data_IF_387640820169
#
_entry.id   IF_387640820169
#
_cell.length_a   1.000
_cell.length_b   1.000
_cell.length_c   1.000
_cell.angle_alpha   90.00
_cell.angle_beta   90.00
_cell.angle_gamma   90.00
#
_symmetry.space_group_name_H-M   'P 1'
#
loop_
_entity.id
_entity.type
_entity.pdbx_description
1 polymer ?
#
# COMPACT_ATOMS: atom_id res chain seq x y z
N UNK A 1 -15.46 -3.30 17.91
CA UNK A 1 -15.85 -2.38 16.84
C UNK A 1 -15.16 -2.01 15.34
N UNK A 2 -14.68 -2.33 14.36
CA UNK A 2 -13.78 -1.73 13.57
C UNK A 2 -14.84 -0.54 13.04
N UNK A 3 -13.13 0.46 12.40
CA UNK A 3 -13.83 1.79 12.10
C UNK A 3 -14.43 1.33 10.67
N UNK A 4 -14.49 0.28 9.88
CA UNK A 4 -15.08 0.14 8.23
C UNK A 4 -16.66 -0.09 8.95
N UNK A 5 -16.96 -0.07 9.99
CA UNK A 5 -18.14 -0.05 10.35
C UNK A 5 -19.16 1.20 10.35
N UNK A 6 -18.56 2.30 10.72
CA UNK A 6 -18.99 3.79 11.10
C UNK A 6 -19.03 4.31 9.64
N UNK A 7 -19.84 5.59 9.52
CA UNK A 7 -20.08 6.39 8.78
C UNK A 7 -18.56 6.65 7.96
N UNK A 8 -17.52 7.41 8.85
CA UNK A 8 -15.97 7.85 8.38
C UNK A 8 -15.50 6.89 7.50
N UNK A 9 -15.24 5.50 8.26
CA UNK A 9 -14.61 4.22 7.25
C UNK A 9 -15.19 4.15 6.14
N UNK A 10 -16.78 4.28 5.88
CA UNK A 10 -17.55 4.03 4.58
C UNK A 10 -16.90 5.35 3.90
N UNK A 11 -16.73 6.61 3.86
CA UNK A 11 -16.62 7.86 3.59
C UNK A 11 -14.96 7.92 2.87
N UNK A 12 -14.02 6.65 3.91
CA UNK A 12 -12.73 6.51 3.35
C UNK A 12 -12.96 5.46 2.06
N UNK A 13 -13.80 4.53 2.33
CA UNK A 13 -13.88 3.28 1.25
C UNK A 13 -13.97 4.04 0.06
N UNK A 14 -15.16 5.10 -0.24
CA UNK A 14 -15.45 5.39 -1.27
C UNK A 14 -14.18 6.48 -1.86
N UNK A 15 -13.13 6.83 -1.29
CA UNK A 15 -12.30 7.38 -1.98
C UNK A 15 -11.14 6.64 -2.31
N UNK A 16 -11.18 5.25 -1.29
CA UNK A 16 -9.70 4.53 -1.43
C UNK A 16 -10.11 3.77 -2.94
N UNK A 17 -11.65 2.68 -2.57
CA UNK A 17 -11.79 1.66 -4.03
C UNK A 17 -11.65 2.08 -5.19
N UNK A 18 -11.43 3.38 -6.19
CA UNK A 18 -11.22 3.70 -7.15
C UNK A 18 -9.67 3.77 -7.31
N UNK A 19 -8.94 3.94 -6.12
CA UNK A 19 -7.31 4.15 -6.72
C UNK A 19 -6.96 2.95 -6.32
N UNK A 20 -7.44 2.02 -5.47
CA UNK A 20 -6.80 0.72 -5.70
C UNK A 20 -7.04 -0.24 -6.94
N UNK A 21 -8.86 0.20 -7.36
CA UNK A 21 -9.03 -0.40 -9.00
C UNK A 21 -7.65 0.11 -9.64
N UNK A 22 -7.35 1.17 -10.04
CA UNK A 22 -6.62 1.57 -10.81
C UNK A 22 -5.42 1.02 -10.58
N UNK A 23 -4.69 1.01 -9.20
CA UNK A 23 -3.48 0.02 -8.93
C UNK A 23 -2.92 -1.17 -9.15
N UNK A 24 -3.83 -1.68 -8.75
CA UNK A 24 -4.10 -3.21 -8.85
C UNK A 24 -4.21 -3.29 -10.55
N UNK A 25 -4.37 -2.64 -10.88
CA UNK A 25 -4.92 -3.15 -12.56
C UNK A 25 -2.71 -2.90 -13.40
N UNK A 26 -1.89 -2.03 -12.11
CA UNK A 26 -0.87 -2.20 -12.88
C UNK A 26 0.12 -3.69 -12.10
N UNK A 27 -0.91 -4.67 -11.35
CA UNK A 27 -0.58 -5.50 -11.34
C UNK A 27 -0.33 -6.82 -11.75
N UNK A 28 0.25 -7.74 -11.97
CA UNK A 28 0.64 -8.29 -12.54
C UNK A 28 1.04 -9.86 -12.51
N UNK A 29 0.50 -10.86 -12.64
CA UNK A 29 1.19 -12.49 -12.06
C UNK A 29 -0.21 -13.07 -11.68
N UNK A 30 0.14 -14.45 -11.57
CA UNK A 30 -0.83 -15.41 -10.62
C UNK A 30 -1.43 -15.61 -9.93
N UNK A 31 -0.58 -15.35 -8.89
CA UNK A 31 -1.04 -15.44 -7.30
C UNK A 31 -1.13 -13.89 -6.60
N UNK A 32 -1.85 -13.99 -5.74
CA UNK A 32 -1.74 -12.59 -5.18
C UNK A 32 -2.44 -12.70 -3.61
N UNK A 33 -1.82 -12.15 -2.61
CA UNK A 33 -2.06 -12.45 -1.46
C UNK A 33 -2.60 -10.51 -1.23
N UNK A 34 -4.00 -10.51 -0.31
CA UNK A 34 -5.06 -9.94 -0.09
C UNK A 34 -4.67 -9.69 1.51
N UNK A 35 -3.65 -8.35 2.72
CA UNK A 35 -4.04 -8.43 3.98
C UNK A 35 -4.76 -7.27 4.24
N UNK A 36 -6.29 -7.88 4.48
CA UNK A 36 -7.04 -6.84 4.75
C UNK A 36 -8.24 -7.32 5.90
N UNK A 37 -8.86 -6.79 6.41
CA UNK A 37 -10.25 -7.44 7.38
C UNK A 37 -11.69 -6.55 6.24
N UNK A 38 -11.08 -5.82 5.13
CA UNK A 38 -12.35 -5.18 4.77
C UNK A 38 -12.54 -6.14 3.20
N UNK A 39 -13.60 -6.76 3.20
CA UNK A 39 -14.33 -7.55 2.12
C UNK A 39 -14.43 -6.58 0.93
N UNK A 40 -14.93 -5.41 1.06
CA UNK A 40 -15.28 -4.29 -0.12
C UNK A 40 -14.04 -4.63 -0.63
N UNK A 41 -12.91 -4.61 -0.82
CA UNK A 41 -11.64 -4.14 -1.15
C UNK A 41 -11.46 -5.25 -2.03
N UNK A 42 -11.71 -6.22 -2.05
CA UNK A 42 -12.03 -7.97 -3.15
C UNK A 42 -12.48 -7.17 -3.84
N UNK A 43 -13.64 -6.77 -4.41
CA UNK A 43 -14.38 -6.14 -5.33
C UNK A 43 -14.09 -4.90 -6.02
N UNK A 44 -13.07 -4.62 -5.73
CA UNK A 44 -12.51 -3.13 -6.02
C UNK A 44 -10.93 -3.58 -6.98
N UNK A 45 -10.34 -4.93 -6.43
CA UNK A 45 -9.50 -5.57 -6.98
C UNK A 45 -9.23 -5.34 -8.47
N UNK A 46 -8.40 -5.49 -9.38
CA UNK A 46 -8.16 -5.83 -11.03
C UNK A 46 -8.83 -7.13 -10.79
N UNK A 47 -9.81 -8.11 -11.77
CA UNK A 47 -9.86 -9.15 -12.36
C UNK A 47 -8.95 -10.14 -12.30
N UNK A 48 -7.35 -9.57 -12.73
CA UNK A 48 -6.38 -10.50 -12.77
C UNK A 48 -6.10 -10.58 -10.97
N UNK A 49 -5.81 -9.47 -10.49
CA UNK A 49 -5.92 -10.25 -9.03
C UNK A 49 -6.68 -11.06 -8.38
N UNK A 50 -7.61 -10.90 -8.73
CA UNK A 50 -9.04 -11.50 -7.99
C UNK A 50 -9.11 -12.99 -8.19
N UNK A 51 -8.07 -13.59 -9.44
CA UNK A 51 -8.59 -14.91 -9.76
C UNK A 51 -7.64 -15.82 -9.45
N UNK A 52 -6.82 -15.04 -8.06
CA UNK A 52 -5.73 -16.80 -7.16
C UNK A 52 -5.88 -15.90 -6.38
N UNK A 53 -6.58 -15.10 -5.48
CA UNK A 53 -6.29 -14.42 -3.94
C UNK A 53 -6.16 -15.47 -3.18
N UNK A 54 -5.07 -15.24 -2.22
CA UNK A 54 -5.23 -15.50 -0.84
C UNK A 54 -5.26 -14.79 0.01
N UNK A 55 -6.09 -15.03 1.23
CA UNK A 55 -5.77 -13.85 2.22
C UNK A 55 -5.94 -15.15 3.24
N UNK A 56 -5.60 -14.25 4.95
CA UNK A 56 -5.93 -14.69 6.17
C UNK A 56 -6.22 -13.76 6.99
N UNK A 57 -7.37 -13.44 6.45
CA UNK A 57 -8.65 -12.49 7.28
C UNK A 57 -9.95 -13.74 6.44
N UNK A 58 -10.55 -13.68 8.21
CA UNK A 58 -11.58 -14.90 8.19
C UNK A 58 -12.86 -13.81 7.52
N UNK A 59 -12.77 -12.43 7.40
CA UNK A 59 -13.90 -11.55 7.14
C UNK A 59 -13.58 -11.93 5.36
N UNK A 60 -12.64 -12.61 4.69
CA UNK A 60 -12.38 -12.68 3.42
C UNK A 60 -12.43 -14.24 3.13
N UNK A 61 -12.47 -14.69 4.28
CA UNK A 61 -12.31 -16.07 3.53
C UNK A 61 -13.47 -16.39 2.48
N UNK A 62 -14.51 -16.04 2.47
CA UNK A 62 -15.60 -16.34 1.53
C UNK A 62 -14.95 -16.07 -0.35
N UNK A 63 -14.28 -15.28 -0.49
CA UNK A 63 -13.73 -14.41 -1.85
C UNK A 63 -12.19 -14.71 -2.17
N UNK A 64 -11.60 -15.95 -0.79
CA UNK A 64 -10.48 -15.49 -1.36
C UNK A 64 -9.84 -17.04 -0.79
N UNK A 65 -8.86 -17.55 -1.12
CA UNK A 65 -8.58 -18.69 -0.73
C UNK A 65 -7.82 -18.43 0.76
N UNK A 66 -8.59 -19.03 1.91
CA UNK A 66 -8.65 -18.61 3.10
C UNK A 66 -7.09 -19.82 3.44
N UNK A 67 -5.89 -18.96 4.68
CA UNK A 67 -4.64 -19.19 4.79
C UNK A 67 -4.58 -18.93 6.43
N UNK A 68 -4.85 -19.61 7.87
CA UNK A 68 -5.03 -18.35 8.58
C UNK A 68 -3.14 -18.00 9.23
N UNK A 69 -3.75 -16.92 9.32
CA UNK A 69 -2.35 -16.03 10.30
C UNK A 69 -1.82 -16.88 11.09
N UNK A 70 -0.50 -16.51 11.49
CA UNK A 70 0.38 -17.46 12.57
C UNK A 70 0.36 -15.75 13.65
N UNK A 71 0.02 -16.50 14.68
CA UNK A 71 0.06 -15.80 16.12
C UNK A 71 1.21 -14.82 15.94
N UNK A 72 2.33 -15.46 15.51
CA UNK A 72 3.87 -14.77 15.94
C UNK A 72 3.44 -13.34 14.60
N UNK A 73 2.78 -13.25 13.77
CA UNK A 73 2.89 -12.30 12.49
C UNK A 73 4.03 -12.68 11.25
N UNK A 74 4.31 -14.39 11.51
CA UNK A 74 4.98 -14.46 10.38
C UNK A 74 3.71 -14.97 9.37
N UNK A 75 3.85 -14.80 8.22
CA UNK A 75 2.73 -15.50 7.37
C UNK A 75 3.53 -16.78 6.98
N UNK A 76 2.25 -17.72 6.71
CA UNK A 76 2.29 -19.05 6.47
C UNK A 76 2.51 -19.60 5.18
N UNK A 77 3.65 -18.50 4.31
CA UNK A 77 3.47 -19.04 2.94
C UNK A 77 5.19 -19.77 2.77
N UNK A 78 5.63 -19.89 2.08
CA UNK A 78 7.40 -19.77 1.86
C UNK A 78 7.93 -18.19 0.77
N UNK A 79 8.75 -18.22 0.98
CA UNK A 79 9.42 -17.28 0.84
C UNK A 79 9.43 -17.42 -1.16
N UNK A 80 9.04 -16.41 -1.62
CA UNK A 80 9.26 -16.04 -2.93
C UNK A 80 7.97 -16.77 -3.37
N UNK A 81 6.68 -16.60 -2.99
CA UNK A 81 5.33 -17.32 -3.40
C UNK A 81 4.43 -16.65 -4.23
N UNK A 82 4.35 -15.25 -4.15
CA UNK A 82 3.43 -14.47 -4.59
C UNK A 82 4.32 -13.21 -5.64
N UNK A 83 3.58 -13.30 -7.05
CA UNK A 83 3.75 -12.23 -7.79
C UNK A 83 3.02 -11.04 -7.08
N UNK A 84 1.98 -10.72 -6.31
CA UNK A 84 1.51 -9.69 -6.04
C UNK A 84 1.11 -9.40 -4.19
N UNK A 85 1.28 -8.20 -3.67
CA UNK A 85 0.79 -8.74 -2.22
C UNK A 85 -0.27 -6.92 -2.28
N UNK A 86 -1.26 -6.86 -1.64
CA UNK A 86 -2.29 -5.88 -1.73
C UNK A 86 -2.17 -5.70 0.28
N UNK A 87 -1.77 -4.71 0.97
CA UNK A 87 -1.35 -4.59 2.06
C UNK A 87 -2.30 -2.78 2.30
N UNK A 88 -3.81 -3.86 3.06
CA UNK A 88 -4.99 -2.39 3.12
C UNK A 88 -4.88 -2.35 4.38
N UNK A 89 -5.16 -1.28 5.33
CA UNK A 89 -4.70 -1.01 6.51
C UNK A 89 -4.45 -2.38 7.77
N UNK A 90 -3.51 -2.86 6.97
CA UNK A 90 -3.33 -4.04 8.34
C UNK A 90 -1.97 -3.61 8.97
N UNK A 91 -0.67 -2.86 8.42
CA UNK A 91 0.38 -2.67 8.82
C UNK A 91 -0.01 -1.80 10.28
N UNK A 92 -0.96 -1.12 10.41
CA UNK A 92 -1.32 0.17 11.25
C UNK A 92 -1.73 -1.00 12.92
N UNK A 93 -2.07 -1.98 12.46
CA UNK A 93 -3.21 -3.20 13.38
C UNK A 93 -2.11 -3.76 14.29
N UNK A 94 -0.76 -3.75 13.42
CA UNK A 94 0.55 -4.85 14.26
C UNK A 94 1.30 -4.07 14.90
N UNK A 95 2.04 -4.96 16.29
CA UNK A 95 3.25 -4.54 17.31
C UNK A 95 4.06 -3.95 15.97
N UNK A 96 4.47 -4.47 15.42
CA UNK A 96 5.40 -4.35 14.98
C UNK A 96 4.97 -4.05 13.09
N UNK A 97 4.92 -2.46 12.75
CA UNK A 97 4.80 -3.21 11.34
C UNK A 97 5.77 -3.19 10.23
N UNK A 98 6.69 -2.95 10.48
CA UNK A 98 8.67 -3.26 9.94
C UNK A 98 8.77 -4.51 9.93
N UNK A 99 7.94 -5.47 10.87
CA UNK A 99 8.09 -7.17 10.80
C UNK A 99 7.30 -7.48 9.38
N UNK A 100 6.11 -6.68 9.96
CA UNK A 100 4.98 -7.45 8.84
C UNK A 100 5.22 -7.02 7.45
N UNK A 101 5.93 -5.88 7.36
CA UNK A 101 6.48 -5.72 5.62
C UNK A 101 7.71 -6.17 5.37
N UNK A 102 8.33 -6.73 6.49
CA UNK A 102 9.70 -7.71 5.63
C UNK A 102 8.95 -9.24 5.68
N UNK A 103 7.97 -9.52 6.11
CA UNK A 103 7.54 -10.83 6.21
C UNK A 103 6.02 -10.99 4.79
N UNK A 104 6.09 -9.81 4.62
CA UNK A 104 5.30 -9.35 3.05
C UNK A 104 6.44 -9.38 1.91
N UNK A 105 7.34 -8.68 2.37
CA UNK A 105 8.80 -8.98 1.04
C UNK A 105 9.12 -10.14 0.66
N UNK A 106 9.48 -10.60 1.77
CA UNK A 106 9.87 -12.19 2.05
C UNK A 106 9.18 -13.38 1.24
N UNK A 107 7.65 -12.84 1.11
CA UNK A 107 6.86 -14.06 0.42
C UNK A 107 6.43 -13.46 -0.89
N UNK A 108 6.96 -12.16 -1.28
CA UNK A 108 7.10 -11.55 -2.19
C UNK A 108 8.19 -12.54 -3.43
N UNK A 109 8.14 -12.31 -4.61
CA UNK A 109 9.30 -12.48 -5.69
C UNK A 109 9.89 -11.58 -6.38
N UNK A 110 11.18 -12.01 -6.49
CA UNK A 110 11.50 -10.70 -7.04
C UNK A 110 11.03 -10.23 -8.58
N UNK A 111 11.14 -9.00 -8.66
CA UNK A 111 10.05 -8.60 -9.32
C UNK A 111 8.55 -8.12 -9.66
N UNK A 112 8.13 -9.26 -8.33
CA UNK A 112 7.03 -8.52 -7.94
C UNK A 112 6.40 -7.77 -7.30
N UNK A 113 5.23 -6.87 -7.04
CA UNK A 113 4.68 -5.70 -6.84
C UNK A 113 4.05 -6.10 -5.49
N UNK A 114 4.18 -4.65 -4.65
CA UNK A 114 3.53 -4.73 -3.26
C UNK A 114 2.71 -2.93 -3.41
N UNK A 115 1.85 -3.36 -3.23
CA UNK A 115 0.68 -2.29 -2.91
C UNK A 115 -0.10 -2.03 -1.53
N UNK A 116 0.52 -1.17 -1.05
CA UNK A 116 0.18 -1.00 0.25
C UNK A 116 -0.51 0.61 -0.10
N UNK A 117 -1.89 0.45 1.15
CA UNK A 117 -2.47 1.22 1.35
C UNK A 117 -2.77 1.77 3.25
N UNK A 118 -2.50 3.10 3.44
CA UNK A 118 -2.42 3.15 4.53
C UNK A 118 -2.78 4.24 5.27
N UNK A 119 -2.68 4.86 6.79
CA UNK A 119 -3.10 6.14 7.33
C UNK A 119 -2.08 6.95 7.02
N UNK A 120 -1.92 8.15 6.83
CA UNK A 120 -0.53 8.95 7.05
C UNK A 120 -0.51 9.57 8.32
N UNK A 121 0.41 9.63 9.03
CA UNK A 121 0.81 10.16 10.28
C UNK A 121 0.90 11.71 10.07
N UNK A 122 1.27 12.23 9.01
CA UNK A 122 1.16 13.91 8.35
C UNK A 122 -0.09 14.16 8.13
N UNK A 123 -0.90 13.26 8.36
CA UNK A 123 -2.31 14.05 7.73
C UNK A 123 -3.44 14.59 8.86
N UNK A 124 -3.91 15.34 9.08
CA UNK A 124 -4.91 15.75 9.87
C UNK A 124 -5.55 14.44 10.68
N UNK A 125 -5.44 13.62 10.48
CA UNK A 125 -5.76 12.47 10.92
C UNK A 125 -5.05 11.79 11.62
N UNK A 126 -3.77 11.84 11.63
CA UNK A 126 -2.61 11.61 12.41
C UNK A 126 -2.71 12.61 13.25
N UNK A 127 -2.76 13.96 13.47
CA UNK A 127 -2.77 14.65 14.40
C UNK A 127 -4.31 14.35 15.58
N UNK A 128 -5.32 14.13 14.49
CA UNK A 128 -6.17 13.67 15.48
C UNK A 128 -6.24 12.45 16.45
N UNK A 129 -5.23 11.30 15.90
CA UNK A 129 -4.92 10.10 15.80
C UNK A 129 -3.73 10.29 17.56
N UNK A 130 -3.03 11.27 17.33
CA UNK A 130 -2.62 11.68 18.27
C UNK A 130 -2.99 12.41 19.43
N UNK A 131 -3.90 13.02 19.07
CA UNK A 131 -4.96 13.75 20.50
C UNK A 131 -5.71 12.83 21.06
N UNK A 132 -6.12 11.63 20.25
CA UNK A 132 -7.22 10.71 20.58
C UNK A 132 -6.74 9.01 21.35
N UNK A 133 -5.63 9.54 21.81
CA UNK A 133 -4.62 8.83 23.71
C UNK A 133 -5.35 9.41 24.49
N UNK A 134 -5.58 10.45 24.42
CA UNK A 134 -6.42 10.88 25.35
C UNK A 134 -7.80 10.71 25.66
N UNK A 135 -8.25 11.03 24.43
CA UNK A 135 -9.91 10.68 24.68
C UNK A 135 -10.11 9.30 23.66
N UNK A 136 -10.92 8.48 24.53
CA UNK A 136 -11.09 7.18 23.78
C UNK A 136 -11.89 7.47 22.43
N UNK A 137 -11.33 7.11 20.96
CA UNK A 137 -11.58 7.37 20.15
C UNK A 137 -11.42 5.97 19.18
N UNK A 138 -12.42 5.83 18.16
CA UNK A 138 -12.58 4.15 16.74
C UNK A 138 -11.00 4.18 16.28
N UNK A 139 -10.02 5.72 16.22
CA UNK A 139 -8.65 5.40 15.87
C UNK A 139 -7.59 5.02 17.07
N UNK A 140 -8.05 4.67 18.32
CA UNK A 140 -7.27 4.29 19.28
C UNK A 140 -5.91 3.03 18.83
N UNK A 141 -6.85 2.19 18.02
CA UNK A 141 -6.15 0.57 17.50
C UNK A 141 -5.21 0.97 16.83
N UNK A 142 -5.37 2.47 15.89
CA UNK A 142 -4.09 2.17 14.50
C UNK A 142 -3.23 3.07 14.88
N UNK A 143 -2.03 2.46 14.39
CA UNK A 143 -0.91 3.49 14.15
C UNK A 143 -0.72 3.86 12.79
N UNK A 144 -0.93 5.09 13.18
CA UNK A 144 -0.56 6.18 12.08
C UNK A 144 0.61 5.76 10.92
N UNK A 145 1.20 5.34 10.10
CA UNK A 145 1.96 5.03 9.61
C UNK A 145 3.18 6.26 8.83
N UNK A 146 4.51 7.11 9.09
CA UNK A 146 5.33 8.07 9.11
C UNK A 146 5.56 7.61 7.34
N UNK A 147 5.10 8.23 6.15
CA UNK A 147 5.63 7.83 4.84
C UNK A 147 6.93 7.98 4.59
N UNK A 148 7.79 8.91 5.14
CA UNK A 148 9.29 9.18 5.07
C UNK A 148 10.08 7.40 5.63
N UNK A 149 9.51 7.03 7.02
CA UNK A 149 9.83 6.04 7.50
C UNK A 149 9.58 4.82 6.53
N UNK A 150 8.62 4.53 5.78
CA UNK A 150 8.25 3.85 4.91
C UNK A 150 8.77 3.82 3.40
N UNK A 151 9.30 4.73 3.41
CA UNK A 151 9.99 5.06 1.76
C UNK A 151 12.00 4.41 2.37
N UNK A 152 12.06 4.69 3.45
CA UNK A 152 13.21 4.16 4.17
C UNK A 152 13.01 2.33 4.26
N UNK A 153 11.91 2.13 4.78
CA UNK A 153 11.96 0.61 4.97
C UNK A 153 11.84 -0.09 3.77
N UNK A 154 11.36 0.57 2.52
CA UNK A 154 11.03 -0.24 0.88
C UNK A 154 12.47 0.13 0.62
N UNK A 155 13.65 1.36 0.79
CA UNK A 155 14.64 0.94 0.31
C UNK A 155 15.64 -0.04 1.06
N UNK A 156 15.75 -0.57 2.12
CA UNK A 156 16.21 -1.42 2.97
C UNK A 156 15.78 -2.66 2.49
N UNK A 157 14.10 -3.18 1.84
CA UNK A 157 13.99 -4.09 1.49
C UNK A 157 14.01 -4.50 0.48
N UNK A 158 14.79 -3.85 -0.73
CA UNK A 158 14.80 -3.69 -2.12
C UNK A 158 13.67 -3.67 -3.04
N UNK A 159 12.81 -2.64 -1.83
CA UNK A 159 11.53 -2.40 -2.61
C UNK A 159 11.84 -1.03 -3.20
N UNK A 160 11.64 -0.93 -4.69
CA UNK A 160 11.54 0.32 -5.71
C UNK A 160 10.15 0.66 -6.14
N UNK A 161 9.72 2.33 -5.91
CA UNK A 161 8.26 2.66 -6.17
C UNK A 161 8.39 2.61 -7.63
N UNK A 162 7.53 1.77 -8.19
CA UNK A 162 6.64 2.05 -9.49
C UNK A 162 6.33 3.59 -9.72
N UNK A 163 5.56 3.96 -9.29
CA UNK A 163 4.93 5.58 -9.21
C UNK A 163 5.13 6.38 -7.93
N UNK A 164 4.99 7.81 -7.79
CA UNK A 164 5.03 8.54 -7.32
C UNK A 164 3.59 8.06 -5.64
N UNK A 165 4.41 8.58 -4.67
CA UNK A 165 3.38 7.80 -3.83
C UNK A 165 1.86 9.24 -3.72
N UNK A 166 0.51 8.02 -3.75
CA UNK A 166 -0.09 8.96 -4.06
C UNK A 166 -1.01 9.07 -2.80
N UNK A 167 -1.50 10.29 -2.62
CA UNK A 167 -2.61 10.49 -0.85
C UNK A 167 -3.49 10.89 -1.40
N UNK A 168 -4.77 10.43 -0.44
CA UNK A 168 -6.19 10.83 -0.96
C UNK A 168 -6.68 11.61 0.08
N UNK A 169 -8.05 11.45 0.70
CA UNK A 169 -9.03 12.17 1.18
C UNK A 169 -8.45 13.09 2.72
N UNK A 170 -8.39 14.33 2.23
CA UNK A 170 -8.33 15.69 2.41
C UNK A 170 -9.29 15.86 3.32
N UNK A 171 -10.05 14.62 4.51
CA UNK A 171 -11.32 15.28 5.61
C UNK A 171 -10.87 15.04 6.21
N UNK A 172 -11.45 16.61 7.21
CA UNK A 172 -11.11 17.33 8.76
C UNK A 172 -12.01 16.01 9.16
N UNK A 173 -11.37 15.31 10.03
CA UNK A 173 -12.02 14.36 11.05
C UNK A 173 -12.98 14.95 12.36
N UNK A 174 -13.56 15.83 12.08
CA UNK A 174 -13.98 16.90 13.28
C UNK A 174 -15.50 15.94 12.87
N UNK A 175 -16.25 15.22 13.53
CA UNK A 175 -17.72 14.85 13.85
C UNK A 175 -17.35 15.79 15.11
N UNK A 176 -17.21 17.16 15.17
CA UNK A 176 -18.10 18.43 15.72
C UNK A 176 -19.76 17.86 15.76
N UNK A 177 -19.67 17.36 16.97
CA UNK A 177 -21.23 17.04 17.52
C UNK A 177 -22.12 18.20 18.11
N UNK A 178 -21.74 19.16 16.89
CA UNK A 178 -22.86 20.31 16.90
C UNK A 178 -24.21 20.20 16.62
N UNK A 179 -24.97 19.95 17.54
CA UNK A 179 -26.44 19.60 17.63
C UNK A 179 -27.17 20.61 16.69
N UNK A 180 -26.86 21.34 15.25
CA UNK A 180 -27.33 22.21 14.76
C UNK A 180 -27.27 21.68 13.27
N UNK A 181 -28.11 21.28 12.81
CA UNK A 181 -28.31 20.51 11.45
C UNK A 181 -27.79 21.39 9.94
N UNK A 182 -27.62 22.80 10.02
CA UNK A 182 -27.83 23.48 8.86
C UNK A 182 -26.91 24.45 8.34
N UNK A 183 -25.55 24.02 8.82
CA UNK A 183 -24.66 24.72 8.13
C UNK A 183 -23.06 24.21 7.91
N UNK A 184 -23.13 22.46 8.45
CA UNK A 184 -21.65 22.09 8.03
C UNK A 184 -21.77 21.14 7.14
N UNK A 185 -23.04 20.56 6.48
CA UNK A 185 -23.51 19.85 4.97
C UNK A 185 -22.72 20.91 4.00
N UNK A 186 -22.60 21.73 4.10
CA UNK A 186 -21.67 22.31 3.35
C UNK A 186 -20.16 22.36 2.85
N UNK A 187 -19.97 21.80 3.91
CA UNK A 187 -18.25 21.42 4.35
C UNK A 187 -18.21 20.29 4.57
N UNK A 188 -18.98 19.59 3.68
CA UNK A 188 -18.80 18.05 2.97
C UNK A 188 -17.36 18.31 2.30
N UNK A 189 -16.55 18.53 2.26
CA UNK A 189 -14.87 18.29 2.41
C UNK A 189 -14.65 16.47 1.91
N UNK A 190 -16.01 16.01 1.79
CA UNK A 190 -15.74 14.36 1.34
C UNK A 190 -15.84 14.33 -0.06
N UNK A 191 -16.40 15.26 -0.84
CA UNK A 191 -16.55 15.30 -2.36
C UNK A 191 -14.95 16.21 -2.76
N UNK A 192 -13.57 16.62 -2.20
CA UNK A 192 -12.77 16.79 -2.63
C UNK A 192 -12.86 15.71 -4.09
N UNK A 193 -12.77 15.56 -5.09
CA UNK A 193 -12.77 15.27 -6.40
C UNK A 193 -11.42 13.78 -6.18
N UNK A 194 -11.25 13.03 -7.11
CA UNK A 194 -10.21 11.93 -6.99
C UNK A 194 -8.85 12.58 -7.57
N UNK A 195 -8.80 13.63 -7.00
CA UNK A 195 -7.51 14.57 -7.32
C UNK A 195 -6.90 13.55 -5.98
N UNK A 196 -5.83 12.78 -6.33
CA UNK A 196 -4.81 12.66 -5.71
C UNK A 196 -3.88 13.31 -5.80
N UNK A 197 -3.52 14.00 -4.47
CA UNK A 197 -3.31 15.51 -4.21
C UNK A 197 -1.51 14.51 -4.09
N UNK A 198 -0.49 15.29 -4.97
CA UNK A 198 0.75 14.90 -4.64
C UNK A 198 1.43 14.99 -3.55
N UNK A 199 0.97 16.17 -2.70
CA UNK A 199 1.23 16.61 -1.35
C UNK A 199 1.24 15.24 0.08
N UNK A 200 1.92 15.35 0.73
CA UNK A 200 1.88 14.70 1.55
C UNK A 200 1.22 14.83 2.59
N UNK A 201 0.10 15.38 2.83
CA UNK A 201 -0.81 15.63 3.99
C UNK A 201 -2.32 15.13 4.14
N UNK A 202 -2.51 13.83 2.62
CA UNK A 202 -3.68 13.45 2.28
C UNK A 202 -3.82 12.28 3.71
N UNK A 203 -5.19 12.27 4.07
CA UNK A 203 -5.42 11.54 5.12
C UNK A 203 -4.85 9.77 4.88
N UNK A 204 -5.05 9.34 3.62
CA UNK A 204 -4.54 7.70 3.35
C UNK A 204 -3.65 8.14 2.48
N UNK A 205 -2.69 7.18 2.42
CA UNK A 205 -1.40 7.10 1.29
C UNK A 205 -1.50 5.42 0.47
N UNK A 206 -0.88 5.99 -0.44
CA UNK A 206 -1.11 4.59 -1.80
C UNK A 206 0.19 4.69 -2.06
N UNK A 207 0.96 3.20 -1.86
CA UNK A 207 2.41 3.23 -2.51
C UNK A 207 2.78 2.05 -3.44
N UNK A 208 2.78 1.72 -4.22
CA UNK A 208 3.09 0.99 -5.30
C UNK A 208 4.41 0.57 -5.53
N UNK A 209 5.25 -0.37 -5.32
CA UNK A 209 6.28 -0.80 -5.46
C UNK A 209 6.74 -2.15 -6.23
N UNK A 210 7.56 -1.98 -6.33
CA UNK A 210 8.36 -3.81 -7.21
C UNK A 210 9.38 -4.26 -6.11
N UNK A 211 9.29 -5.34 -5.87
CA UNK A 211 11.11 -6.00 -5.39
C UNK A 211 11.72 -6.27 -6.50
N UNK A 212 12.90 -5.45 -6.31
CA UNK A 212 14.09 -5.75 -6.99
C UNK A 212 14.47 -6.70 -7.40
N UNK A 213 14.61 -7.10 -8.90
CA UNK A 213 15.58 -8.44 -9.26
C UNK A 213 16.35 -8.10 -9.73
N UNK A 214 17.71 -8.76 -8.61
CA UNK A 214 18.50 -8.47 -8.54
C UNK A 214 19.57 -9.25 -10.01
N UNK A 215 19.10 -10.54 -10.56
CA UNK A 215 19.33 -11.23 -11.75
C UNK A 215 19.38 -10.17 -13.04
N UNK A 216 18.05 -9.98 -13.15
CA UNK A 216 17.74 -8.54 -14.12
C UNK A 216 18.89 -7.53 -14.06
N UNK A 217 19.02 -6.86 -13.23
CA UNK A 217 19.86 -5.59 -12.65
C UNK A 217 21.15 -6.28 -13.37
N UNK A 218 21.83 -7.44 -12.83
CA UNK A 218 23.25 -8.07 -13.19
C UNK A 218 23.13 -8.16 -14.89
N UNK A 219 22.48 -8.27 -15.18
CA UNK A 219 22.41 -8.47 -16.67
C UNK A 219 22.67 -7.30 -17.67
N UNK A 220 21.64 -6.27 -17.06
CA UNK A 220 21.76 -5.16 -17.42
C UNK A 220 23.42 -4.42 -17.51
N UNK A 221 23.54 -4.48 -15.98
CA UNK A 221 24.92 -3.99 -15.99
C UNK A 221 26.03 -4.61 -16.23
N UNK A 222 25.89 -5.96 -17.19
CA UNK A 222 27.02 -6.39 -18.05
C UNK A 222 26.87 -6.16 -19.31
N UNK A 223 25.73 -6.02 -19.89
CA UNK A 223 25.14 -5.16 -21.46
C UNK A 223 25.84 -4.07 -21.40
N UNK A 224 25.49 -3.08 -20.27
CA UNK A 224 26.04 -1.62 -20.97
C UNK A 224 27.61 -1.82 -20.34
N UNK A 225 28.50 -2.72 -19.73
CA UNK A 225 29.95 -2.78 -19.78
C UNK A 225 30.37 -3.08 -21.17
N UNK A 226 29.86 -4.08 -21.51
CA UNK A 226 30.11 -4.59 -22.58
C UNK A 226 29.86 -3.98 -23.95
N UNK A 227 28.74 -3.38 -24.20
CA UNK A 227 28.62 -1.87 -25.31
C UNK A 227 29.86 -0.53 -24.85
N UNK A 228 30.43 -0.62 -24.02
CA UNK A 228 31.69 0.27 -24.14
C UNK A 228 32.88 -0.08 -24.65
N UNK A 229 33.10 -1.06 -25.07
CA UNK A 229 34.36 -1.78 -26.22
C UNK A 229 34.25 -0.90 -26.95
N UNK A 230 34.76 0.26 -27.37
CA UNK A 230 34.72 0.74 -28.59
C UNK A 230 35.78 -0.09 -28.79
N UNK A 231 35.46 -0.65 -30.74
CA UNK A 231 36.80 -1.07 -31.66
C UNK A 231 38.23 -0.03 -31.78
N UNK A 232 39.17 -0.56 -31.17
CA UNK A 232 40.13 0.41 -31.50
C UNK A 232 40.14 0.64 -32.93
N UNK A 233 40.39 2.06 -33.03
CA UNK A 233 40.92 2.49 -34.80
C UNK A 233 41.75 1.95 -34.91
N UNK A 234 41.90 1.10 -35.97
CA UNK A 234 42.83 0.87 -37.11
C UNK A 234 43.51 1.85 -37.54
N UNK A 235 44.94 2.23 -36.80
CA UNK A 235 45.63 3.19 -37.62
C UNK A 235 46.33 2.79 -38.92
N UNK A 236 45.87 3.04 -40.50
CA UNK A 236 46.14 3.28 -41.73
C UNK A 236 47.82 3.92 -41.56
N UNK A 237 48.84 3.26 -41.41
CA UNK A 237 50.02 4.11 -41.73
C UNK A 237 49.70 4.09 -43.44
N UNK A 238 50.10 4.90 -44.14
CA UNK A 238 50.17 4.95 -45.26
C UNK A 238 51.91 5.54 -45.86
N UNK A 239 52.02 4.90 -46.28
CA UNK A 239 53.79 4.92 -46.91
C UNK A 239 53.50 5.35 -48.28
#
# INVERSE_FOLDING_TARGET
>A
MTIWTQNIGREMLVTELPVIASLSSLMHGERFLLLSDEPVVVDSLSCQVRRDLFSSSDAIQKMAKFVPASESGVLPFKSQFFDGIVIHHDLEKQSDPRQGLREAVRVLKPGGKLLLIGFNAFSFYGLRSWYSKFVSDDFSEYRFLNPFRLLDWFALLDLELIETPKYGGLGFPISLNLKKENYLTKFRVGALAPNLVRYPFGGIMFMLAQRKDLVRNMNLIKETRVGRLVPAASFRTSS
#
